data_IF_047802498748
#
_entry.id   IF_047802498748
#
_cell.length_a   1.000
_cell.length_b   1.000
_cell.length_c   1.000
_cell.angle_alpha   90.00
_cell.angle_beta   90.00
_cell.angle_gamma   90.00
#
_symmetry.space_group_name_H-M   'P 1'
#
loop_
_entity.id
_entity.type
_entity.pdbx_description
1 polymer ?
#
# COMPACT_ATOMS: atom_id res chain seq x y z
N UNK A 1 15.03 11.50 34.33
CA UNK A 1 13.96 11.66 33.00
C UNK A 1 14.67 10.86 31.94
N UNK A 2 13.95 9.92 32.01
CA UNK A 2 14.77 9.27 30.84
C UNK A 2 13.80 9.20 29.12
N UNK A 3 14.71 9.45 28.45
CA UNK A 3 14.85 10.00 27.07
C UNK A 3 14.05 8.56 26.52
N UNK A 4 12.70 8.44 26.45
CA UNK A 4 11.85 7.42 25.29
C UNK A 4 12.32 8.31 23.94
N UNK A 5 12.90 7.25 22.73
CA UNK A 5 13.00 7.78 21.91
C UNK A 5 11.46 7.30 21.38
N UNK A 6 10.32 8.14 21.12
CA UNK A 6 9.37 7.65 20.84
C UNK A 6 9.35 6.66 19.58
N UNK A 7 9.18 5.35 20.04
CA UNK A 7 8.92 4.60 19.20
C UNK A 7 7.81 4.71 18.32
N UNK A 8 8.07 4.56 17.67
CA UNK A 8 6.81 4.59 15.94
C UNK A 8 5.47 4.14 16.79
N UNK A 9 4.14 4.50 17.10
CA UNK A 9 3.19 3.70 17.67
C UNK A 9 2.28 3.92 16.45
N UNK A 10 2.01 2.33 15.78
CA UNK A 10 1.38 2.56 14.48
C UNK A 10 -0.16 2.42 14.82
N UNK A 11 -0.42 2.49 16.22
CA UNK A 11 -1.98 2.38 16.08
C UNK A 11 -2.36 4.20 15.92
N UNK A 12 -1.30 5.02 16.97
CA UNK A 12 -1.56 6.45 17.34
C UNK A 12 -1.19 7.12 15.38
N UNK A 13 -0.36 6.58 14.89
CA UNK A 13 0.02 6.55 13.70
C UNK A 13 -0.93 7.00 12.65
N UNK A 14 -1.77 5.67 12.64
CA UNK A 14 -3.28 5.42 12.02
C UNK A 14 -4.24 6.03 12.49
N UNK A 15 -4.65 5.98 13.76
CA UNK A 15 -5.55 6.89 13.92
C UNK A 15 -5.77 8.12 14.46
N UNK A 16 -4.36 8.74 14.55
CA UNK A 16 -4.24 10.27 15.33
C UNK A 16 -5.31 10.25 16.90
N UNK A 17 -5.52 9.55 17.31
CA UNK A 17 -6.10 9.90 18.58
C UNK A 17 -5.36 10.58 19.78
N UNK A 18 -6.52 11.02 20.65
CA UNK A 18 -5.57 11.75 21.92
C UNK A 18 -4.30 11.41 22.72
N UNK A 19 -3.61 11.30 22.47
CA UNK A 19 -1.81 10.86 23.54
C UNK A 19 -2.63 9.77 24.68
N UNK A 20 -3.83 10.08 25.74
CA UNK A 20 -4.22 9.33 26.39
C UNK A 20 -4.37 7.90 26.04
N UNK A 21 -5.25 8.04 24.88
CA UNK A 21 -5.63 6.73 24.48
C UNK A 21 -4.66 5.93 23.46
N UNK A 22 -3.36 6.41 23.19
CA UNK A 22 -2.76 5.90 22.23
C UNK A 22 -1.94 4.48 22.44
N UNK A 23 -2.06 4.52 24.13
CA UNK A 23 -1.22 3.33 24.76
C UNK A 23 -1.77 2.01 24.86
N UNK A 24 -1.87 0.71 24.29
CA UNK A 24 -1.90 0.22 24.34
C UNK A 24 -1.15 -1.23 25.32
N UNK A 25 -0.44 -0.43 26.01
CA UNK A 25 0.39 -1.12 26.56
C UNK A 25 1.41 -2.22 26.22
N UNK A 26 2.79 -2.36 26.46
CA UNK A 26 3.70 -3.65 26.04
C UNK A 26 2.83 -5.24 27.01
N UNK A 27 2.68 -5.84 25.84
CA UNK A 27 2.70 -7.00 26.37
C UNK A 27 3.74 -7.79 27.72
N UNK A 28 3.71 -8.15 28.78
CA UNK A 28 4.78 -8.77 29.59
C UNK A 28 5.94 -9.48 28.64
N UNK A 29 6.41 -10.63 29.30
CA UNK A 29 7.85 -11.17 28.89
C UNK A 29 6.87 -12.13 26.77
N UNK A 30 7.78 -11.54 25.97
CA UNK A 30 7.03 -12.34 24.35
C UNK A 30 7.82 -13.30 24.51
N UNK A 31 7.35 -13.94 23.13
CA UNK A 31 7.91 -15.49 22.72
C UNK A 31 9.69 -14.80 22.26
N UNK A 32 10.76 -15.59 22.01
CA UNK A 32 12.06 -15.26 21.52
C UNK A 32 11.79 -14.80 20.19
N UNK A 33 11.25 -15.57 19.48
CA UNK A 33 10.91 -15.62 17.81
C UNK A 33 9.85 -15.22 17.53
N UNK A 34 9.61 -14.28 16.13
CA UNK A 34 8.37 -14.29 15.55
C UNK A 34 8.39 -14.88 14.52
N UNK A 35 6.75 -15.36 14.58
CA UNK A 35 5.86 -16.31 13.37
C UNK A 35 4.52 -15.60 13.33
N UNK A 36 3.68 -16.66 12.24
CA UNK A 36 2.72 -16.35 11.72
C UNK A 36 1.77 -16.75 13.03
N UNK A 37 0.39 -16.21 13.47
CA UNK A 37 -0.47 -16.49 14.43
C UNK A 37 -1.82 -16.29 13.84
N UNK A 38 -2.75 -16.55 14.45
CA UNK A 38 -4.29 -15.63 13.84
C UNK A 38 -4.88 -15.17 15.20
N UNK A 39 -5.43 -14.14 15.00
CA UNK A 39 -6.60 -13.74 15.94
C UNK A 39 -7.69 -12.70 15.31
N UNK A 40 -8.81 -12.92 15.62
CA UNK A 40 -9.92 -12.51 14.95
C UNK A 40 -9.72 -13.11 13.22
N UNK A 41 -9.76 -13.96 12.94
CA UNK A 41 -9.67 -14.81 11.87
C UNK A 41 -8.85 -13.43 10.95
N UNK A 42 -8.02 -12.62 11.18
CA UNK A 42 -6.44 -11.91 10.30
C UNK A 42 -5.28 -13.05 10.55
N UNK A 43 -4.49 -13.17 9.99
CA UNK A 43 -3.13 -13.83 10.08
C UNK A 43 -2.00 -12.83 10.49
N UNK A 44 -1.64 -12.18 11.61
CA UNK A 44 -0.68 -11.81 12.24
C UNK A 44 0.93 -12.37 11.97
N UNK A 45 2.20 -11.52 11.82
CA UNK A 45 3.44 -12.09 12.15
C UNK A 45 4.30 -10.94 13.08
N UNK A 46 4.53 -11.84 13.90
CA UNK A 46 5.42 -11.09 15.49
C UNK A 46 5.45 -12.55 16.31
N UNK A 47 5.86 -11.40 17.79
CA UNK A 47 5.93 -12.34 18.98
C UNK A 47 4.85 -12.03 19.40
N UNK A 48 4.81 -13.47 20.62
CA UNK A 48 3.17 -13.45 21.03
C UNK A 48 3.99 -13.97 22.97
N UNK A 49 2.67 -12.80 23.65
CA UNK A 49 2.77 -13.66 25.27
C UNK A 49 1.96 -14.95 25.07
N UNK A 50 2.68 -16.00 26.21
CA UNK A 50 2.01 -17.13 27.02
C UNK A 50 1.36 -18.14 25.66
N UNK A 51 1.96 -17.69 24.21
CA UNK A 51 2.15 -18.87 23.09
C UNK A 51 3.28 -18.77 22.11
N UNK A 52 3.21 -19.84 21.37
CA UNK A 52 4.66 -19.66 20.93
C UNK A 52 4.08 -19.80 19.08
N UNK A 53 4.40 -18.88 18.22
CA UNK A 53 3.64 -18.74 17.45
C UNK A 53 4.21 -19.17 16.35
N UNK A 54 3.96 -19.62 15.24
CA UNK A 54 4.45 -20.84 13.99
C UNK A 54 5.56 -20.54 13.33
N UNK A 55 6.00 -21.13 12.54
CA UNK A 55 7.38 -20.51 11.84
C UNK A 55 6.47 -20.57 10.50
N UNK A 56 5.50 -21.49 9.64
CA UNK A 56 5.12 -21.42 8.38
C UNK A 56 3.81 -20.99 8.54
N UNK A 57 3.47 -20.22 7.69
CA UNK A 57 1.70 -20.54 7.47
C UNK A 57 0.86 -20.92 7.08
N UNK A 58 1.61 -22.36 6.92
CA UNK A 58 0.94 -23.83 6.02
C UNK A 58 0.81 -24.58 7.25
N UNK A 59 1.36 -23.86 8.19
CA UNK A 59 1.18 -25.02 10.01
C UNK A 59 -0.59 -24.37 10.62
N UNK A 60 -0.32 -25.41 11.54
CA UNK A 60 -1.61 -25.15 12.44
C UNK A 60 -0.97 -23.85 13.23
N UNK A 61 -1.71 -22.58 12.77
CA UNK A 61 -1.83 -21.01 13.68
C UNK A 61 -2.40 -21.51 15.00
N UNK A 62 -1.57 -20.84 16.13
CA UNK A 62 -2.37 -20.70 17.17
C UNK A 62 -3.49 -19.52 17.14
N UNK A 63 -4.50 -19.67 17.19
CA UNK A 63 -5.86 -18.88 17.77
C UNK A 63 -5.25 -18.11 18.95
N UNK A 64 -5.07 -16.78 18.90
CA UNK A 64 -5.19 -15.55 20.19
C UNK A 64 -6.01 -15.20 20.64
N UNK A 65 -6.66 -15.21 21.54
CA UNK A 65 -7.98 -13.96 22.04
C UNK A 65 -7.31 -12.54 22.06
N UNK A 66 -7.78 -12.06 21.43
CA UNK A 66 -7.50 -10.45 21.17
C UNK A 66 -7.40 -9.63 22.80
N UNK A 67 -8.15 -10.72 23.40
CA UNK A 67 -8.10 -10.01 24.82
C UNK A 67 -7.50 -11.01 25.57
N UNK A 68 -6.60 -10.72 26.64
CA UNK A 68 -6.22 -11.39 28.00
C UNK A 68 -6.46 -11.03 29.08
N UNK A 69 -6.87 -11.02 30.28
CA UNK A 69 -7.55 -10.99 31.40
C UNK A 69 -5.61 -10.57 32.18
N UNK A 70 -5.42 -9.57 32.17
CA UNK A 70 -4.34 -9.39 33.13
C UNK A 70 -4.59 -9.83 34.97
N UNK A 71 -3.11 -10.14 35.29
CA UNK A 71 -3.14 -10.15 36.75
C UNK A 71 -3.97 -9.00 38.01
N UNK A 72 -4.04 -7.92 36.92
CA UNK A 72 -4.03 -6.33 38.05
C UNK A 72 -5.64 -6.04 37.37
N UNK A 73 -6.65 -6.84 36.86
CA UNK A 73 -7.61 -6.53 36.12
C UNK A 73 -7.78 -5.70 34.71
N UNK A 74 -6.56 -5.25 34.14
CA UNK A 74 -6.25 -4.36 33.06
C UNK A 74 -5.85 -5.52 31.62
N UNK A 75 -6.77 -5.69 30.88
CA UNK A 75 -7.03 -6.40 29.76
C UNK A 75 -5.61 -5.53 28.90
N UNK A 76 -5.02 -6.49 28.25
CA UNK A 76 -3.67 -6.03 27.17
C UNK A 76 -4.13 -7.41 26.24
N UNK A 77 -3.21 -6.63 25.25
CA UNK A 77 -3.06 -7.81 24.08
C UNK A 77 -2.15 -8.85 24.05
N UNK A 78 -2.20 -9.97 23.43
CA UNK A 78 -1.05 -11.01 23.99
C UNK A 78 0.21 -10.82 22.79
N UNK A 79 0.02 -9.42 22.19
CA UNK A 79 1.03 -9.22 20.61
C UNK A 79 1.36 -6.87 21.17
N UNK A 80 2.59 -7.21 20.45
CA UNK A 80 2.81 -5.32 20.22
C UNK A 80 2.09 -5.66 18.58
N UNK A 81 1.31 -4.32 18.74
CA UNK A 81 0.27 -3.70 17.52
C UNK A 81 1.46 -2.97 16.39
N UNK A 82 2.13 -2.91 17.19
CA UNK A 82 3.31 -2.12 16.19
C UNK A 82 4.31 -3.18 15.70
N UNK A 83 4.67 -3.65 16.40
CA UNK A 83 5.63 -4.93 15.86
C UNK A 83 4.56 -5.53 14.81
N UNK A 84 3.77 -6.23 15.18
CA UNK A 84 2.94 -7.16 13.90
C UNK A 84 2.50 -6.09 12.41
N UNK A 85 2.26 -4.68 13.12
CA UNK A 85 1.67 -3.63 11.71
C UNK A 85 3.15 -3.67 11.17
N UNK A 86 4.16 -3.53 11.46
CA UNK A 86 5.14 -3.64 10.81
C UNK A 86 5.97 -4.73 10.00
N UNK A 87 5.92 -5.55 10.75
CA UNK A 87 6.26 -6.93 10.20
C UNK A 87 5.05 -6.98 9.20
N UNK A 88 4.06 -7.11 8.90
CA UNK A 88 3.52 -7.05 7.67
C UNK A 88 3.60 -6.13 7.10
N UNK A 89 3.40 -4.61 7.10
CA UNK A 89 3.80 -3.56 6.13
C UNK A 89 5.27 -3.60 5.40
N UNK A 90 6.13 -4.20 6.18
CA UNK A 90 7.60 -4.37 5.80
C UNK A 90 8.12 -6.31 5.31
N UNK A 91 6.86 -6.61 5.15
CA UNK A 91 7.14 -8.05 4.54
C UNK A 91 8.26 -8.76 5.02
N UNK A 92 8.28 -8.68 6.03
CA UNK A 92 9.38 -9.37 7.46
C UNK A 92 8.81 -10.70 7.11
N UNK A 93 7.23 -11.30 7.03
CA UNK A 93 7.17 -12.35 7.46
C UNK A 93 7.42 -13.59 6.07
N UNK A 94 7.67 -12.66 4.88
CA UNK A 94 8.31 -13.30 3.75
C UNK A 94 9.75 -13.93 3.91
N UNK A 95 10.72 -13.51 5.15
CA UNK A 95 11.83 -14.30 5.84
C UNK A 95 11.56 -15.85 5.98
N UNK A 96 10.36 -15.61 6.35
CA UNK A 96 10.03 -17.15 7.19
C UNK A 96 9.52 -18.52 6.20
N UNK A 97 9.10 -18.17 4.93
CA UNK A 97 8.90 -18.16 3.58
C UNK A 97 9.67 -19.13 3.25
N UNK A 98 11.12 -19.11 3.46
CA UNK A 98 12.10 -19.95 2.93
C UNK A 98 11.96 -21.40 2.93
N UNK A 99 11.27 -21.70 1.81
CA UNK A 99 11.72 -23.08 1.83
C UNK A 99 12.95 -23.61 1.33
N UNK A 100 13.12 -24.84 2.10
CA UNK A 100 14.88 -25.01 1.86
C UNK A 100 15.40 -25.39 0.33
N UNK A 101 14.68 -24.97 -0.45
CA UNK A 101 14.79 -24.96 -2.11
C UNK A 101 14.93 -23.38 -2.46
N UNK A 102 14.76 -22.47 -1.90
CA UNK A 102 14.76 -21.25 -1.62
C UNK A 102 15.74 -20.21 -1.70
N UNK A 103 16.56 -20.68 -0.43
CA UNK A 103 17.76 -20.71 0.19
C UNK A 103 19.11 -20.53 -0.62
N UNK A 104 19.61 -19.39 -1.32
CA UNK A 104 21.03 -19.17 -1.45
C UNK A 104 21.48 -19.76 -3.11
N UNK A 105 21.01 -20.32 -3.48
CA UNK A 105 20.77 -20.26 -5.34
C UNK A 105 19.43 -20.50 -6.12
N UNK A 106 19.44 -19.82 -6.72
CA UNK A 106 18.80 -19.34 -8.37
C UNK A 106 17.77 -18.51 -8.25
N UNK A 107 17.12 -17.38 -7.48
CA UNK A 107 16.17 -16.49 -7.65
C UNK A 107 17.09 -15.00 -8.27
N UNK A 108 17.82 -14.80 -8.15
CA UNK A 108 18.83 -14.02 -8.26
C UNK A 108 19.34 -14.19 -9.85
N UNK A 109 19.62 -15.26 -9.51
CA UNK A 109 20.23 -16.11 -11.41
C UNK A 109 19.37 -16.33 -12.10
N UNK A 110 18.63 -16.99 -11.90
CA UNK A 110 17.53 -17.29 -12.49
C UNK A 110 16.65 -15.67 -13.13
N UNK A 111 16.45 -14.52 -12.13
CA UNK A 111 16.40 -13.03 -12.70
C UNK A 111 17.22 -12.77 -13.61
N UNK A 112 18.62 -12.71 -13.30
CA UNK A 112 19.45 -11.94 -13.99
C UNK A 112 19.55 -12.75 -15.64
N UNK A 113 19.23 -14.40 -15.57
CA UNK A 113 19.55 -15.25 -16.71
C UNK A 113 18.00 -14.59 -17.50
N UNK A 114 17.10 -14.48 -17.06
CA UNK A 114 15.47 -14.12 -17.46
C UNK A 114 15.62 -12.58 -18.05
N UNK A 115 16.19 -11.99 -17.45
CA UNK A 115 16.18 -10.41 -17.93
C UNK A 115 17.31 -10.46 -18.94
N UNK A 116 18.32 -11.08 -19.09
CA UNK A 116 19.56 -11.23 -20.08
C UNK A 116 18.38 -11.89 -21.14
N UNK A 117 17.20 -13.04 -21.34
CA UNK A 117 16.96 -13.27 -22.35
C UNK A 117 15.54 -11.99 -22.71
N UNK A 118 14.93 -11.57 -21.52
CA UNK A 118 13.65 -11.11 -21.40
C UNK A 118 13.68 -9.66 -23.14
N UNK A 119 14.84 -9.45 -23.62
CA UNK A 119 14.60 -8.27 -24.97
C UNK A 119 14.71 -8.89 -26.17
N UNK A 120 14.69 -10.54 -26.28
CA UNK A 120 15.07 -10.81 -27.48
C UNK A 120 13.34 -11.89 -27.40
N UNK A 121 12.96 -11.96 -26.41
CA UNK A 121 11.37 -13.02 -26.54
C UNK A 121 10.53 -12.27 -26.78
N UNK A 122 9.64 -12.41 -27.74
CA UNK A 122 7.77 -11.91 -28.38
C UNK A 122 7.42 -12.05 -27.10
N UNK A 123 6.45 -10.95 -26.93
CA UNK A 123 5.74 -10.61 -25.57
C UNK A 123 4.36 -11.97 -25.72
N UNK A 124 4.19 -12.76 -27.02
CA UNK A 124 3.48 -13.41 -26.51
C UNK A 124 4.23 -15.16 -25.78
N UNK A 125 5.52 -15.22 -25.64
CA UNK A 125 5.98 -15.63 -25.02
C UNK A 125 6.47 -15.42 -23.63
N UNK A 126 6.66 -14.52 -23.39
CA UNK A 126 6.45 -14.12 -22.46
C UNK A 126 5.51 -14.41 -21.80
N UNK A 127 4.44 -14.28 -21.26
CA UNK A 127 3.06 -14.16 -21.44
C UNK A 127 3.13 -15.67 -20.43
N UNK A 128 3.70 -16.43 -21.57
CA UNK A 128 3.02 -17.86 -21.93
C UNK A 128 4.19 -18.53 -20.56
N UNK A 129 5.01 -18.22 -20.40
CA UNK A 129 6.03 -18.37 -19.33
C UNK A 129 5.62 -18.11 -17.98
N UNK A 130 5.77 -16.76 -17.71
CA UNK A 130 4.80 -15.95 -16.68
C UNK A 130 3.85 -17.01 -15.96
N UNK A 131 2.80 -17.25 -16.82
CA UNK A 131 1.69 -17.75 -16.26
C UNK A 131 2.20 -19.31 -15.94
N UNK A 132 2.52 -19.68 -16.38
CA UNK A 132 3.52 -21.38 -16.18
C UNK A 132 4.74 -20.85 -14.70
N UNK A 133 5.36 -20.20 -14.48
CA UNK A 133 5.71 -19.33 -13.34
C UNK A 133 4.45 -19.42 -12.07
N UNK A 134 4.02 -18.59 -12.45
CA UNK A 134 2.56 -17.96 -11.23
C UNK A 134 1.26 -18.92 -11.26
N UNK A 135 1.71 -20.26 -11.93
CA UNK A 135 0.82 -21.33 -11.86
C UNK A 135 0.60 -21.23 -9.50
N UNK A 136 -0.56 -21.95 -9.63
CA UNK A 136 -0.98 -22.00 -8.08
C UNK A 136 -1.31 -20.87 -7.18
N UNK A 137 -1.28 -19.60 -8.23
CA UNK A 137 -1.22 -18.18 -7.45
C UNK A 137 -2.62 -18.03 -6.66
N UNK A 138 -3.65 -18.73 -6.84
CA UNK A 138 -4.95 -19.13 -6.58
C UNK A 138 -4.61 -19.80 -5.14
N UNK A 139 -3.54 -20.84 -4.96
CA UNK A 139 -3.79 -21.64 -3.82
C UNK A 139 -2.96 -20.67 -2.81
N UNK A 140 -1.86 -19.72 -2.90
CA UNK A 140 -1.15 -19.08 -1.80
C UNK A 140 -1.85 -18.24 -0.60
N UNK A 141 -1.42 -19.09 0.67
CA UNK A 141 -2.48 -18.91 1.86
C UNK A 141 -2.71 -17.60 2.44
N UNK A 142 -1.54 -16.68 2.05
CA UNK A 142 -1.09 -15.41 2.87
C UNK A 142 -0.25 -14.88 2.16
N UNK A 143 -0.39 -13.24 1.75
CA UNK A 143 -1.42 -12.46 1.86
C UNK A 143 -2.81 -12.81 1.45
N UNK A 144 -3.86 -12.39 1.84
CA UNK A 144 -5.20 -13.12 1.33
C UNK A 144 -5.95 -12.25 0.00
N UNK A 145 -5.99 -12.97 -0.91
CA UNK A 145 -6.48 -12.53 -2.51
C UNK A 145 -8.08 -12.33 -1.90
N UNK A 146 -8.59 -11.57 -2.96
CA UNK A 146 -7.93 -10.06 -4.06
C UNK A 146 -7.31 -9.27 -3.28
N UNK A 147 -7.57 -8.97 -1.77
CA UNK A 147 -7.38 -8.00 -0.80
C UNK A 147 -7.36 -8.13 0.06
N UNK A 148 -6.05 -8.45 0.96
CA UNK A 148 -5.72 -8.56 2.42
C UNK A 148 -5.53 -7.50 3.86
N UNK A 149 -6.54 -7.45 4.56
CA UNK A 149 -6.70 -6.60 5.78
C UNK A 149 -5.95 -7.14 6.89
N UNK A 150 -5.22 -7.61 6.95
CA UNK A 150 -4.44 -8.18 8.37
C UNK A 150 -4.21 -6.81 9.09
N UNK A 151 -3.49 -5.71 8.24
CA UNK A 151 -3.19 -4.37 9.07
C UNK A 151 -4.64 -4.13 9.78
N UNK A 152 -5.61 -4.29 8.52
CA UNK A 152 -6.45 -2.50 9.39
C UNK A 152 -7.59 -3.54 10.62
N UNK A 153 -7.29 -5.12 10.92
CA UNK A 153 -7.77 -5.96 11.62
C UNK A 153 -6.80 -5.71 13.34
N UNK A 154 -5.76 -5.78 12.90
CA UNK A 154 -4.86 -5.46 13.76
C UNK A 154 -5.32 -4.51 14.93
N UNK A 155 -5.36 -3.02 13.61
CA UNK A 155 -5.26 -1.63 14.35
C UNK A 155 -7.01 -1.79 15.01
N UNK A 156 -7.59 -2.27 14.31
CA UNK A 156 -8.95 -2.03 15.00
C UNK A 156 -8.95 -3.12 15.98
N UNK A 157 -8.32 -4.19 15.97
CA UNK A 157 -8.31 -4.52 17.66
C UNK A 157 -7.60 -4.19 19.34
N UNK A 158 -6.41 -3.36 18.34
CA UNK A 158 -6.45 -1.95 19.35
C UNK A 158 -7.17 -0.75 19.57
N UNK A 159 -8.21 -0.56 18.61
CA UNK A 159 -9.59 0.72 18.81
C UNK A 159 -10.43 0.03 19.57
N UNK A 160 -10.98 -1.16 19.63
CA UNK A 160 -11.55 -1.94 20.50
C UNK A 160 -11.02 -2.17 22.34
N UNK A 161 -9.46 -2.65 22.30
CA UNK A 161 -9.34 -2.38 23.14
C UNK A 161 -9.54 -1.06 24.33
N UNK A 162 -9.04 -0.05 23.20
CA UNK A 162 -8.93 0.87 24.10
C UNK A 162 -10.21 1.63 24.23
N UNK A 163 -11.26 1.65 23.87
CA UNK A 163 -12.43 1.67 23.91
C UNK A 163 -13.03 0.72 25.31
N UNK A 164 -12.89 -0.87 25.31
CA UNK A 164 -13.28 -1.35 26.69
C UNK A 164 -12.41 -0.82 27.77
N UNK A 165 -10.85 -0.99 27.40
CA UNK A 165 -10.65 -0.63 28.88
C UNK A 165 -10.51 0.91 29.15
N UNK A 166 -11.16 1.99 28.37
CA UNK A 166 -11.36 2.99 28.90
C UNK A 166 -12.70 3.50 29.48
N UNK A 167 -13.71 2.80 29.02
CA UNK A 167 -14.94 2.77 28.85
C UNK A 167 -16.15 3.79 28.39
N UNK A 168 -15.52 4.45 27.64
CA UNK A 168 -15.97 5.38 26.65
C UNK A 168 -16.67 4.93 25.97
N UNK A 169 -17.82 5.33 25.77
CA UNK A 169 -18.83 5.33 24.90
C UNK A 169 -18.22 5.61 23.19
N UNK A 170 -17.53 6.67 22.77
CA UNK A 170 -17.18 7.01 21.70
C UNK A 170 -15.57 7.68 21.99
N UNK A 171 -14.99 6.94 20.98
CA UNK A 171 -13.03 7.31 20.66
C UNK A 171 -13.15 7.97 20.01
N UNK A 172 -12.44 10.19 19.98
CA UNK A 172 -12.51 10.48 18.50
C UNK A 172 -11.20 10.73 18.12
N UNK A 173 -10.98 10.72 17.04
CA UNK A 173 -9.84 10.49 16.13
C UNK A 173 -9.56 10.94 14.83
N UNK A 174 -8.58 11.53 14.10
CA UNK A 174 -8.54 12.39 12.83
C UNK A 174 -9.03 11.39 11.76
N UNK A 175 -10.64 11.65 10.93
CA UNK A 175 -10.46 10.79 9.88
C UNK A 175 -9.86 10.41 9.06
N UNK A 176 -9.61 9.28 8.07
CA UNK A 176 -8.64 9.09 7.41
C UNK A 176 -7.96 10.06 5.90
N UNK A 177 -9.11 10.60 5.56
CA UNK A 177 -9.38 11.27 4.18
C UNK A 177 -9.66 12.31 4.38
N UNK A 178 -9.56 13.37 3.45
CA UNK A 178 -9.89 14.85 3.51
C UNK A 178 -11.03 15.00 3.28
N UNK A 179 -11.92 16.30 3.86
CA UNK A 179 -13.52 16.66 3.65
C UNK A 179 -14.65 15.24 3.46
N UNK A 180 -13.67 14.23 4.80
CA UNK A 180 -15.08 13.40 5.25
C UNK A 180 -14.79 11.82 3.87
N UNK A 181 -14.56 12.44 3.50
CA UNK A 181 -14.75 11.66 1.98
C UNK A 181 -14.53 9.88 2.94
N UNK A 182 -15.13 9.20 2.69
CA UNK A 182 -15.27 7.29 2.97
C UNK A 182 -13.81 6.59 2.52
N UNK A 183 -13.21 7.06 1.08
CA UNK A 183 -11.90 6.36 0.87
C UNK A 183 -11.39 7.16 -0.09
N UNK A 184 -10.13 7.01 -0.69
CA UNK A 184 -9.33 7.75 -2.11
C UNK A 184 -9.20 6.75 -2.83
N UNK A 185 -8.89 7.70 -4.16
CA UNK A 185 -8.46 6.67 -5.13
C UNK A 185 -7.53 7.06 -6.06
N UNK A 186 -6.61 6.43 -6.54
CA UNK A 186 -5.25 6.88 -7.03
C UNK A 186 -5.00 6.13 -8.53
N UNK A 187 -4.93 6.80 -9.57
CA UNK A 187 -4.71 6.51 -11.07
C UNK A 187 -3.46 6.74 -11.28
N UNK A 188 -2.29 5.45 -11.91
CA UNK A 188 -0.72 5.16 -11.94
C UNK A 188 -0.73 4.68 -13.69
N UNK A 189 0.22 5.21 -14.03
CA UNK A 189 0.39 4.90 -15.50
C UNK A 189 1.56 4.38 -15.77
N UNK A 190 2.37 3.42 -15.58
CA UNK A 190 3.27 2.85 -15.94
C UNK A 190 3.64 2.65 -17.56
N UNK A 191 4.92 3.32 -18.06
CA UNK A 191 5.51 3.54 -19.38
C UNK A 191 6.93 2.44 -19.37
N UNK A 192 6.44 1.78 -20.40
CA UNK A 192 7.17 0.63 -20.24
C UNK A 192 8.07 0.34 -21.70
N UNK A 193 7.16 1.31 -22.59
CA UNK A 193 8.21 1.45 -24.01
C UNK A 193 7.78 2.63 -25.39
N UNK A 194 8.44 3.09 -25.79
CA UNK A 194 8.65 4.10 -26.75
C UNK A 194 6.75 4.32 -27.46
N UNK A 195 6.30 2.98 -27.87
CA UNK A 195 4.42 3.53 -27.52
C UNK A 195 4.07 3.85 -26.78
N UNK A 196 4.15 3.54 -25.80
CA UNK A 196 3.29 3.52 -24.80
C UNK A 196 3.62 4.87 -24.31
N UNK A 197 4.48 5.58 -24.52
CA UNK A 197 4.89 7.11 -24.35
C UNK A 197 4.13 7.74 -25.80
N UNK A 198 4.08 7.40 -26.67
CA UNK A 198 3.51 8.15 -27.95
C UNK A 198 2.21 7.89 -27.59
N UNK A 199 1.55 7.01 -27.10
CA UNK A 199 0.01 6.87 -27.03
C UNK A 199 -0.15 8.01 -26.00
N UNK A 200 0.58 8.46 -24.82
CA UNK A 200 0.63 8.88 -23.52
C UNK A 200 -0.63 10.08 -23.47
N UNK A 201 -0.74 11.08 -24.67
CA UNK A 201 -1.55 11.74 -24.91
C UNK A 201 -2.96 11.40 -25.37
N UNK A 202 -3.29 10.27 -26.22
CA UNK A 202 -4.36 10.01 -25.93
C UNK A 202 -4.98 9.67 -24.75
N UNK A 203 -4.06 8.99 -24.22
CA UNK A 203 -4.45 8.29 -23.41
C UNK A 203 -4.66 9.28 -21.74
N UNK A 204 -4.39 10.44 -21.66
CA UNK A 204 -4.39 11.60 -20.80
C UNK A 204 -5.64 12.54 -21.41
N UNK A 205 -6.30 12.08 -22.87
CA UNK A 205 -7.58 12.62 -23.19
C UNK A 205 -8.99 11.31 -22.77
N UNK A 206 -8.45 10.41 -22.53
CA UNK A 206 -9.15 9.65 -22.53
C UNK A 206 -9.68 9.97 -20.92
N UNK A 207 -8.48 10.01 -19.82
CA UNK A 207 -8.50 10.35 -18.13
C UNK A 207 -9.37 11.68 -18.12
N UNK A 208 -9.12 12.64 -19.11
CA UNK A 208 -9.67 13.81 -19.07
C UNK A 208 -11.27 13.81 -18.98
N UNK A 209 -11.62 13.11 -20.34
CA UNK A 209 -12.89 12.53 -20.66
C UNK A 209 -14.29 12.25 -19.81
N UNK A 210 -13.03 11.47 -18.60
CA UNK A 210 -14.19 11.13 -16.96
C UNK A 210 -13.53 11.85 -16.06
N UNK A 211 -12.67 12.89 -15.98
CA UNK A 211 -12.28 14.19 -15.29
C UNK A 211 -11.30 13.60 -14.42
N UNK A 212 -10.79 12.57 -14.81
CA UNK A 212 -9.99 11.45 -14.19
C UNK A 212 -8.14 12.31 -13.92
N UNK A 213 -8.08 12.70 -12.79
CA UNK A 213 -5.99 12.94 -13.39
C UNK A 213 -5.40 11.84 -12.52
N UNK A 214 -4.52 11.65 -13.37
CA UNK A 214 -3.32 10.13 -13.44
C UNK A 214 -2.16 10.82 -13.20
N UNK A 215 -1.09 9.80 -12.39
CA UNK A 215 0.21 9.57 -12.67
C UNK A 215 0.98 9.07 -13.71
N UNK A 216 1.99 9.87 -14.35
CA UNK A 216 3.08 8.73 -15.40
C UNK A 216 4.04 8.76 -14.73
N UNK A 217 4.54 7.11 -14.56
CA UNK A 217 5.56 6.98 -14.22
C UNK A 217 6.69 6.54 -15.90
N UNK A 218 7.66 7.88 -15.78
CA UNK A 218 8.84 7.64 -16.73
C UNK A 218 10.13 7.07 -16.20
N UNK A 219 10.46 6.01 -17.59
CA UNK A 219 11.50 5.42 -17.14
C UNK A 219 12.57 6.29 -17.96
N UNK A 220 13.54 6.80 -16.82
CA UNK A 220 14.60 8.11 -17.26
C UNK A 220 15.15 7.49 -18.19
N UNK A 221 16.59 5.93 -18.32
CA UNK A 221 17.29 5.66 -19.60
C UNK A 221 16.56 4.28 -20.37
N UNK A 222 17.52 4.12 -21.45
CA UNK A 222 17.22 3.07 -22.43
C UNK A 222 16.35 2.94 -23.05
N UNK A 223 15.09 2.96 -22.46
CA UNK A 223 13.73 2.27 -22.74
C UNK A 223 13.10 3.10 -24.13
N UNK A 224 13.53 4.81 -23.92
CA UNK A 224 12.66 5.97 -25.23
C UNK A 224 13.51 7.32 -24.53
N UNK A 225 13.56 8.48 -25.79
CA UNK A 225 13.93 9.53 -25.06
C UNK A 225 12.71 10.27 -24.28
N UNK A 226 13.41 10.78 -23.50
CA UNK A 226 12.43 12.11 -22.56
C UNK A 226 12.61 13.21 -22.30
N UNK A 227 12.07 13.81 -23.78
CA UNK A 227 12.32 15.20 -23.67
C UNK A 227 11.70 16.41 -22.44
N UNK A 228 12.33 17.32 -22.35
CA UNK A 228 11.80 18.24 -21.45
C UNK A 228 9.92 18.16 -22.20
N UNK A 229 10.01 18.66 -22.97
CA UNK A 229 8.57 18.86 -23.77
C UNK A 229 7.66 18.04 -23.48
N UNK A 230 7.94 16.32 -23.32
CA UNK A 230 7.18 15.20 -23.31
C UNK A 230 6.79 15.60 -21.42
N UNK A 231 7.39 15.90 -20.26
CA UNK A 231 7.44 16.18 -19.27
C UNK A 231 6.50 17.18 -18.98
N UNK A 232 6.90 18.09 -19.33
CA UNK A 232 6.09 19.88 -19.57
C UNK A 232 4.33 19.42 -20.01
N UNK A 233 4.15 18.53 -21.17
CA UNK A 233 3.26 18.15 -21.69
C UNK A 233 2.23 17.20 -20.34
N UNK A 234 2.40 16.79 -20.19
CA UNK A 234 1.87 16.12 -18.62
C UNK A 234 1.22 16.78 -17.68
N UNK A 235 2.43 17.71 -17.40
CA UNK A 235 2.24 18.72 -16.14
C UNK A 235 1.33 20.16 -16.47
N UNK A 236 1.66 20.74 -17.38
CA UNK A 236 0.52 21.70 -18.15
C UNK A 236 -0.86 21.09 -18.71
N UNK A 237 -1.02 19.54 -18.89
CA UNK A 237 -3.07 19.27 -18.19
C UNK A 237 -2.86 18.91 -16.94
N UNK A 238 -1.91 18.66 -16.32
CA UNK A 238 -2.51 18.33 -14.95
C UNK A 238 -2.66 17.13 -13.98
N UNK A 239 -1.93 16.39 -15.15
CA UNK A 239 -1.01 15.11 -14.78
C UNK A 239 -0.15 14.84 -13.73
N UNK A 240 0.50 14.04 -13.03
CA UNK A 240 1.60 13.91 -12.39
C UNK A 240 3.04 13.47 -13.05
N UNK A 241 3.63 13.75 -12.48
CA UNK A 241 4.77 13.12 -13.16
C UNK A 241 6.09 12.26 -12.45
N UNK A 242 5.84 10.96 -12.56
CA UNK A 242 7.17 10.47 -11.13
C UNK A 242 8.23 9.74 -12.20
N UNK A 243 9.44 8.90 -11.71
CA UNK A 243 10.54 8.52 -11.68
C UNK A 243 10.01 6.58 -11.54
N UNK A 244 10.54 5.93 -12.93
CA UNK A 244 9.85 4.76 -13.01
C UNK A 244 10.75 3.95 -13.23
N UNK A 245 11.68 3.46 -12.21
CA UNK A 245 13.17 3.14 -11.78
C UNK A 245 14.27 3.48 -12.87
N UNK A 246 15.74 3.19 -13.02
CA UNK A 246 16.51 3.68 -13.75
C UNK A 246 15.93 3.75 -15.45
N UNK A 247 16.16 2.06 -15.40
CA UNK A 247 15.91 1.52 -16.76
C UNK A 247 15.22 0.54 -16.87
N UNK A 248 14.21 -0.20 -16.15
CA UNK A 248 13.56 -1.17 -15.35
C UNK A 248 14.16 -2.35 -16.27
N UNK A 249 15.46 -2.65 -16.07
CA UNK A 249 16.26 -3.99 -16.59
C UNK A 249 16.06 -5.43 -15.55
N UNK A 250 14.75 -4.79 -14.12
CA UNK A 250 14.28 -5.98 -13.26
C UNK A 250 15.99 -6.02 -12.39
N UNK A 251 16.78 -5.11 -12.43
CA UNK A 251 18.04 -5.48 -11.06
C UNK A 251 18.36 -4.49 -10.30
N UNK A 252 17.44 -3.44 -10.11
CA UNK A 252 17.71 -2.37 -9.01
C UNK A 252 17.87 -2.70 -7.79
N UNK A 253 16.84 -3.82 -7.36
CA UNK A 253 16.62 -4.45 -5.61
C UNK A 253 17.53 -6.35 -6.34
N UNK A 254 18.51 -6.10 -7.19
CA UNK A 254 19.24 -7.47 -7.31
C UNK A 254 20.47 -7.71 -6.25
N UNK A 255 21.14 -6.41 -5.68
CA UNK A 255 22.24 -6.74 -4.34
C UNK A 255 21.83 -5.16 -3.98
N UNK A 256 22.56 -4.87 -2.92
CA UNK A 256 22.49 -3.48 -1.98
C UNK A 256 23.65 -3.00 -2.90
N UNK A 257 24.82 -3.61 -3.27
CA UNK A 257 25.72 -3.09 -4.35
C UNK A 257 25.11 -2.49 -5.62
N UNK A 258 24.56 -3.23 -6.00
CA UNK A 258 23.82 -2.45 -7.19
C UNK A 258 22.56 -1.41 -7.26
N UNK A 259 22.21 -1.82 -5.55
CA UNK A 259 21.10 -0.38 -5.36
C UNK A 259 22.11 0.80 -5.03
N UNK A 260 23.21 0.58 -4.51
CA UNK A 260 24.02 2.09 -4.00
C UNK A 260 25.00 2.48 -5.21
N UNK A 261 24.79 1.60 -6.38
CA UNK A 261 25.58 2.39 -7.61
C UNK A 261 24.05 3.05 -8.53
N UNK A 262 22.86 2.76 -8.00
CA UNK A 262 22.24 3.37 -9.37
C UNK A 262 21.42 4.53 -8.45
N UNK A 263 21.35 4.68 -6.98
CA UNK A 263 20.58 5.28 -6.34
C UNK A 263 21.06 6.96 -6.46
N UNK A 264 22.17 6.98 -6.74
CA UNK A 264 22.62 8.44 -7.00
C UNK A 264 22.08 9.19 -8.35
N UNK A 265 21.90 8.33 -9.48
CA UNK A 265 21.48 8.69 -10.91
C UNK A 265 19.84 8.79 -11.16
N UNK A 266 19.18 7.62 -10.15
CA UNK A 266 17.52 7.90 -9.96
C UNK A 266 17.12 9.00 -9.24
N UNK A 267 17.97 9.64 -8.24
CA UNK A 267 17.95 10.60 -7.14
C UNK A 267 17.85 11.98 -8.09
N UNK A 268 19.43 12.00 -9.37
CA UNK A 268 19.08 13.21 -10.17
C UNK A 268 18.47 13.31 -10.79
N UNK A 269 17.45 11.99 -11.28
CA UNK A 269 16.38 12.13 -12.78
C UNK A 269 15.47 12.64 -11.46
N UNK A 270 15.34 12.13 -10.42
CA UNK A 270 14.05 12.65 -9.20
C UNK A 270 13.82 14.27 -9.55
N UNK A 271 15.25 14.81 -9.36
CA UNK A 271 15.11 16.09 -9.31
C UNK A 271 15.31 16.48 -10.60
N UNK A 272 15.58 16.04 -11.54
CA UNK A 272 15.09 16.69 -13.31
C UNK A 272 14.09 16.95 -13.77
N UNK A 273 13.34 15.44 -13.18
CA UNK A 273 12.25 15.34 -13.53
C UNK A 273 11.12 16.35 -12.76
N UNK A 274 11.41 16.99 -11.76
CA UNK A 274 10.79 17.71 -10.51
C UNK A 274 9.87 16.45 -9.86
N UNK A 275 10.07 15.22 -9.75
CA UNK A 275 8.99 14.33 -9.62
C UNK A 275 9.60 14.02 -7.62
N UNK A 276 8.19 13.80 -7.12
CA UNK A 276 8.18 13.52 -5.67
C UNK A 276 7.92 11.90 -5.33
N UNK A 277 7.36 11.18 -6.83
CA UNK A 277 7.11 9.83 -6.60
C UNK A 277 8.27 9.23 -7.56
N UNK A 278 8.42 7.61 -6.47
CA UNK A 278 9.00 6.75 -7.48
C UNK A 278 8.29 5.21 -7.60
N UNK A 279 8.69 4.67 -8.56
CA UNK A 279 7.58 3.58 -8.95
C UNK A 279 8.69 2.38 -8.83
N UNK A 280 9.50 1.47 -8.53
CA UNK A 280 10.66 0.35 -8.96
C UNK A 280 9.99 -0.46 -10.06
N UNK A 281 10.75 -1.05 -10.88
CA UNK A 281 10.24 -2.21 -12.06
C UNK A 281 10.09 -3.00 -11.12
N UNK A 282 9.37 -3.69 -12.32
CA UNK A 282 8.34 -5.05 -12.07
C UNK A 282 7.85 -4.91 -10.10
N UNK A 283 7.57 -4.02 -9.77
CA UNK A 283 7.38 -4.09 -8.23
C UNK A 283 8.40 -5.04 -7.53
N UNK A 284 9.38 -4.95 -7.90
CA UNK A 284 10.60 -5.44 -6.71
C UNK A 284 11.26 -4.42 -6.01
N UNK A 285 11.32 -4.84 -4.70
CA UNK A 285 11.48 -3.84 -3.74
C UNK A 285 12.29 -4.90 -2.72
N UNK A 286 12.63 -3.87 -1.65
CA UNK A 286 13.72 -4.21 -0.28
C UNK A 286 13.46 -2.88 -0.13
N UNK A 287 12.30 -2.78 1.03
CA UNK A 287 11.85 -1.55 1.83
C UNK A 287 12.94 -1.32 3.02
N UNK A 288 13.71 -1.76 3.17
CA UNK A 288 15.09 -1.68 4.37
C UNK A 288 15.53 0.13 3.13
N UNK A 289 15.88 -0.14 2.15
CA UNK A 289 16.84 0.22 1.21
C UNK A 289 16.16 1.70 0.89
N UNK A 290 14.85 1.83 1.07
CA UNK A 290 13.87 2.92 0.41
C UNK A 290 14.70 4.23 1.33
N UNK A 291 15.34 4.35 2.65
CA UNK A 291 15.81 5.42 2.90
C UNK A 291 16.98 6.08 2.42
N UNK A 292 17.22 5.35 1.25
CA UNK A 292 18.56 6.23 0.32
C UNK A 292 17.93 6.59 -0.64
N UNK A 293 16.69 6.48 -1.44
CA UNK A 293 16.10 6.94 -2.35
C UNK A 293 15.33 8.17 -2.18
N UNK A 294 15.67 9.45 -2.89
CA UNK A 294 15.41 10.94 -2.85
C UNK A 294 14.02 11.05 -2.96
N UNK A 295 13.04 10.52 -2.70
CA UNK A 295 11.71 11.40 -3.11
C UNK A 295 10.69 10.95 -1.81
N UNK A 296 9.46 11.78 -2.01
CA UNK A 296 8.55 11.67 -0.77
C UNK A 296 7.83 10.39 -0.91
N UNK A 297 7.48 10.15 -1.95
CA UNK A 297 6.23 8.84 -1.64
C UNK A 297 7.18 7.62 -2.41
N UNK A 298 7.02 6.62 -2.77
CA UNK A 298 6.87 5.11 -2.81
C UNK A 298 5.72 4.94 -3.16
N UNK A 299 5.41 3.71 -4.71
CA UNK A 299 4.66 3.26 -4.93
C UNK A 299 4.86 2.00 -4.99
N UNK A 300 5.59 1.30 -4.46
CA UNK A 300 6.07 -0.07 -5.44
C UNK A 300 6.22 -1.85 -4.43
N UNK A 301 5.22 -1.46 -3.28
CA UNK A 301 4.42 -2.78 -2.58
C UNK A 301 3.23 -2.91 -2.40
N UNK A 302 2.94 -3.71 -3.35
CA UNK A 302 1.33 -4.20 -3.85
C UNK A 302 1.22 -4.96 -1.76
N UNK A 303 -0.28 -4.67 -2.22
CA UNK A 303 -1.34 -5.23 -1.03
C UNK A 303 -1.38 -6.69 -0.88
N UNK A 304 -1.09 -7.32 -2.16
CA UNK A 304 -1.19 -8.81 -2.31
C UNK A 304 -0.44 -9.21 -3.52
N UNK A 305 0.78 -9.33 -3.18
CA UNK A 305 1.72 -9.94 -4.63
C UNK A 305 1.48 -11.41 -5.07
N UNK A 306 0.53 -12.08 -5.37
CA UNK A 306 -0.29 -12.78 -5.62
C UNK A 306 0.45 -13.53 -7.17
N UNK A 307 0.17 -12.19 -8.27
CA UNK A 307 0.50 -12.34 -9.30
C UNK A 307 1.84 -11.54 -9.74
N UNK A 308 2.51 -11.18 -8.60
CA UNK A 308 3.45 -10.32 -9.15
C UNK A 308 4.66 -11.48 -9.36
N UNK A 309 6.12 -10.73 -9.77
CA UNK A 309 7.22 -11.29 -9.49
C UNK A 309 8.14 -12.09 -8.44
N UNK A 310 7.77 -11.27 -7.57
CA UNK A 310 8.20 -11.04 -6.28
C UNK A 310 6.94 -11.19 -5.09
N UNK A 311 6.44 -11.96 -5.18
CA UNK A 311 5.67 -12.35 -3.79
C UNK A 311 5.97 -11.44 -2.48
N UNK A 312 5.08 -11.81 -1.52
CA UNK A 312 4.84 -11.13 -0.43
C UNK A 312 3.21 -10.53 -0.74
N UNK A 313 3.24 -8.82 0.00
CA UNK A 313 2.42 -8.37 0.13
C UNK A 313 2.14 -6.71 1.12
N UNK A 314 2.07 -5.81 1.80
CA UNK A 314 1.90 -5.28 2.32
C UNK A 314 0.86 -5.63 3.66
N UNK A 315 0.03 -6.10 3.20
CA UNK A 315 -1.50 -6.56 4.09
C UNK A 315 -1.73 -5.43 5.04
N UNK A 316 -1.98 -4.38 4.12
CA UNK A 316 -2.74 -2.90 4.41
C UNK A 316 -3.30 -2.56 3.07
N UNK A 317 -4.40 -1.42 3.27
CA UNK A 317 -4.53 -0.32 1.81
C UNK A 317 -4.81 0.92 2.15
N UNK A 318 -3.94 0.98 3.14
CA UNK A 318 -3.86 2.21 3.74
C UNK A 318 -2.25 2.92 3.68
N UNK A 319 -1.81 3.89 3.43
CA UNK A 319 -0.59 5.00 3.00
C UNK A 319 0.22 5.10 4.79
N UNK A 320 1.14 4.39 4.60
CA UNK A 320 2.22 4.01 5.39
C UNK A 320 3.49 4.62 5.39
N UNK A 321 4.06 4.91 6.73
CA UNK A 321 5.76 5.59 6.58
C UNK A 321 7.19 4.18 7.10
N UNK A 322 7.54 4.22 5.55
CA UNK A 322 9.13 3.58 5.55
C UNK A 322 10.17 4.74 5.51
N UNK A 323 10.44 5.28 6.87
CA UNK A 323 11.00 6.31 7.61
C UNK A 323 10.80 7.79 7.01
N UNK A 324 11.47 8.27 6.30
CA UNK A 324 10.74 9.23 5.30
C UNK A 324 9.78 9.27 4.17
N UNK A 325 9.56 8.24 3.72
CA UNK A 325 8.78 7.74 2.20
C UNK A 325 7.37 7.35 3.13
N UNK A 326 6.30 8.21 2.33
CA UNK A 326 5.22 7.47 2.44
C UNK A 326 4.76 6.78 0.97
N UNK A 327 4.52 4.92 1.40
CA UNK A 327 4.28 3.81 0.81
C UNK A 327 2.83 4.69 0.20
N UNK A 328 2.82 4.24 -0.82
CA UNK A 328 1.31 4.40 -1.13
C UNK A 328 0.88 2.68 -1.95
N UNK A 329 0.23 1.92 -0.77
CA UNK A 329 0.56 0.40 -1.41
C UNK A 329 -0.81 0.56 -2.74
N UNK A 330 0.09 -0.33 -3.74
CA UNK A 330 -0.93 -0.73 -5.12
C UNK A 330 -2.12 -1.84 -4.21
N UNK A 331 -3.29 -1.69 -4.30
CA UNK A 331 -4.69 -2.41 -3.68
C UNK A 331 -5.26 -3.16 -5.04
N UNK A 332 -5.09 -2.32 -6.06
CA UNK A 332 -5.95 -2.95 -7.34
C UNK A 332 -4.69 -3.90 -7.78
N UNK A 333 -5.40 -5.03 -8.95
CA UNK A 333 -4.44 -6.00 -9.34
C UNK A 333 -4.18 -5.36 -10.81
N UNK A 334 -2.94 -5.52 -11.37
CA UNK A 334 -2.52 -4.91 -12.52
C UNK A 334 -3.08 -4.96 -13.66
N UNK A 335 -3.42 -3.91 -14.71
CA UNK A 335 -4.10 -4.07 -15.80
C UNK A 335 -3.06 -5.87 -16.64
N UNK A 336 -1.85 -5.61 -16.70
CA UNK A 336 -0.72 -6.95 -17.11
C UNK A 336 -1.24 -8.30 -16.41
N UNK A 337 -1.06 -8.55 -15.31
CA UNK A 337 -1.69 -9.44 -14.64
C UNK A 337 -3.21 -9.93 -14.57
N UNK A 338 -4.60 -8.53 -15.17
CA UNK A 338 -5.34 -8.71 -15.10
C UNK A 338 -5.10 -9.50 -16.85
N UNK A 339 -5.23 -8.77 -18.07
CA UNK A 339 -5.70 -9.22 -18.96
C UNK A 339 -3.89 -10.39 -19.88
N UNK A 340 -3.30 -10.38 -19.01
CA UNK A 340 -2.29 -11.07 -19.48
C UNK A 340 -1.93 -12.35 -18.38
N UNK A 341 -2.16 -12.58 -17.24
CA UNK A 341 -2.11 -13.69 -16.73
C UNK A 341 -3.75 -14.27 -16.36
N UNK A 342 -4.63 -13.74 -15.73
CA UNK A 342 -5.69 -14.03 -15.49
C UNK A 342 -6.21 -14.12 -17.35
N UNK A 343 -6.24 -13.78 -17.70
CA UNK A 343 -7.20 -13.38 -18.99
C UNK A 343 -8.44 -12.71 -19.04
N UNK A 344 -8.85 -12.21 -17.95
CA UNK A 344 -10.04 -11.65 -18.01
C UNK A 344 -9.90 -10.05 -18.68
N UNK A 345 -10.88 -9.80 -18.92
CA UNK A 345 -11.27 -8.40 -19.96
C UNK A 345 -12.47 -7.95 -19.55
N UNK A 346 -12.72 -7.54 -18.49
CA UNK A 346 -13.99 -7.08 -18.06
C UNK A 346 -13.36 -6.36 -16.30
N UNK A 347 -13.95 -5.31 -15.86
CA UNK A 347 -13.81 -5.00 -14.83
C UNK A 347 -14.24 -5.59 -13.24
N UNK A 348 -14.60 -6.71 -13.74
CA UNK A 348 -15.35 -7.86 -12.49
C UNK A 348 -14.32 -7.82 -11.44
N UNK A 349 -12.92 -8.41 -11.37
CA UNK A 349 -11.82 -7.97 -10.15
C UNK A 349 -11.84 -6.74 -9.58
N UNK A 350 -11.62 -5.73 -10.84
CA UNK A 350 -11.00 -4.80 -9.80
C UNK A 350 -12.63 -3.83 -9.28
N UNK A 351 -13.76 -4.18 -9.74
CA UNK A 351 -15.23 -3.97 -8.77
C UNK A 351 -15.14 -4.66 -6.89
N UNK A 352 -14.78 -5.92 -7.30
CA UNK A 352 -14.70 -6.56 -6.23
C UNK A 352 -13.65 -5.93 -5.35
N UNK A 353 -12.31 -5.70 -5.90
CA UNK A 353 -11.47 -5.10 -5.35
C UNK A 353 -11.61 -3.74 -4.67
N UNK A 354 -12.40 -2.56 -5.26
CA UNK A 354 -12.73 -1.30 -4.81
C UNK A 354 -13.93 -1.67 -3.98
N UNK A 355 -15.26 -2.61 -3.74
CA UNK A 355 -15.92 -2.79 -3.19
C UNK A 355 -15.35 -3.24 -1.92
N UNK A 356 -14.49 -4.29 -1.23
CA UNK A 356 -13.72 -4.70 -0.33
C UNK A 356 -12.92 -3.71 -0.11
N UNK A 357 -12.33 -2.41 -0.65
CA UNK A 357 -11.48 -1.50 -0.10
C UNK A 357 -11.95 -0.35 1.07
N UNK A 358 -12.94 -0.02 0.14
CA UNK A 358 -14.49 0.83 0.31
C UNK A 358 -14.84 0.82 1.44
N UNK A 359 -15.05 -0.68 1.65
CA UNK A 359 -15.66 -1.15 3.35
C UNK A 359 -14.82 -0.79 4.50
N UNK A 360 -13.54 -0.88 4.43
CA UNK A 360 -12.24 -0.61 5.41
C UNK A 360 -11.42 0.70 5.11
N UNK A 361 -12.13 1.61 4.30
CA UNK A 361 -12.05 3.11 4.26
C UNK A 361 -10.60 3.32 3.65
N UNK A 362 -9.87 2.67 2.62
CA UNK A 362 -8.41 2.38 2.12
C UNK A 362 -8.50 3.24 0.79
N UNK A 363 -7.12 3.36 0.74
CA UNK A 363 -7.12 3.58 -0.65
C UNK A 363 -6.81 2.74 -1.87
N UNK A 364 -7.57 2.85 -3.17
CA UNK A 364 -8.06 2.47 -4.39
C UNK A 364 -6.92 3.09 -5.20
N UNK A 365 -5.81 2.22 -5.11
CA UNK A 365 -4.39 2.30 -5.96
C UNK A 365 -4.70 1.44 -7.59
N UNK A 366 -5.00 2.15 -8.87
CA UNK A 366 -4.46 1.50 -9.73
C UNK A 366 -2.95 1.50 -10.10
N UNK A 367 -2.71 0.52 -11.13
CA UNK A 367 -1.49 0.72 -11.80
C UNK A 367 -1.74 0.19 -13.39
N UNK A 368 -1.86 0.80 -14.03
CA UNK A 368 -1.99 0.71 -15.71
C UNK A 368 -0.87 1.01 -16.85
N UNK A 369 -0.75 0.11 -17.69
CA UNK A 369 0.29 0.88 -18.82
C UNK A 369 -0.12 1.26 -20.00
N UNK A 370 0.04 2.88 -20.48
CA UNK A 370 -0.06 2.74 -22.10
C UNK A 370 0.09 1.67 -23.09
N UNK A 371 1.00 1.00 -22.61
CA UNK A 371 1.31 0.02 -23.86
C UNK A 371 0.67 -0.68 -24.37
N UNK A 372 -0.90 -1.04 -22.94
CA UNK A 372 -1.41 -2.21 -23.18
C UNK A 372 -2.38 -1.69 -23.34
N UNK A 373 -3.10 -0.14 -23.26
CA UNK A 373 -4.11 0.63 -23.70
C UNK A 373 -3.90 0.64 -24.96
N UNK A 374 -2.92 0.58 -25.68
CA UNK A 374 -2.71 0.69 -27.02
C UNK A 374 -3.98 -0.30 -27.96
N UNK A 375 -3.80 -1.44 -27.32
CA UNK A 375 -5.14 -2.58 -27.76
C UNK A 375 -6.58 -2.20 -27.82
N UNK A 376 -7.53 -1.89 -28.69
CA UNK A 376 -8.75 -1.39 -28.57
C UNK A 376 -9.45 -2.15 -27.69
N UNK A 377 -9.22 -3.45 -26.96
CA UNK A 377 -9.88 -4.11 -26.14
C UNK A 377 -9.69 -4.09 -24.79
N UNK A 378 -8.16 -4.20 -24.41
CA UNK A 378 -7.91 -3.59 -23.32
C UNK A 378 -7.95 -2.11 -22.71
N UNK A 379 -8.04 -1.02 -24.02
CA UNK A 379 -8.64 0.27 -23.68
C UNK A 379 -10.23 0.05 -23.32
N UNK A 380 -10.80 -0.50 -23.88
CA UNK A 380 -12.63 -0.39 -23.55
C UNK A 380 -12.70 -0.76 -22.44
N UNK A 381 -11.91 -2.21 -22.04
CA UNK A 381 -12.13 -2.01 -20.42
C UNK A 381 -11.82 -0.86 -19.60
N UNK A 382 -10.84 -0.78 -19.82
CA UNK A 382 -10.10 0.66 -19.10
C UNK A 382 -10.87 1.91 -18.95
N UNK A 383 -11.68 2.03 -20.41
CA UNK A 383 -12.71 3.47 -20.34
C UNK A 383 -13.81 2.92 -19.22
N UNK A 384 -14.56 1.59 -19.03
CA UNK A 384 -15.02 1.08 -18.59
C UNK A 384 -14.74 0.79 -17.18
N UNK A 385 -13.40 1.09 -16.74
CA UNK A 385 -13.26 1.30 -15.20
C UNK A 385 -13.17 3.04 -14.93
N UNK A 386 -13.00 3.83 -15.78
CA UNK A 386 -13.15 5.02 -15.56
C UNK A 386 -14.32 5.72 -15.31
N UNK A 387 -15.01 5.56 -16.08
CA UNK A 387 -16.97 4.78 -16.13
C UNK A 387 -17.30 4.53 -14.61
N UNK A 388 -17.29 3.94 -14.21
CA UNK A 388 -17.51 3.18 -12.75
C UNK A 388 -16.33 4.02 -12.08
N UNK A 389 -15.36 4.57 -11.68
CA UNK A 389 -14.54 5.44 -11.03
C UNK A 389 -15.13 7.01 -11.00
N UNK A 390 -15.79 7.38 -11.95
CA UNK A 390 -16.46 8.95 -12.38
C UNK A 390 -17.29 8.59 -11.26
N UNK A 391 -18.75 7.47 -11.52
CA UNK A 391 -19.54 7.21 -10.60
C UNK A 391 -19.71 7.21 -9.25
N UNK A 392 -18.49 6.95 -8.50
CA UNK A 392 -18.22 6.64 -7.05
C UNK A 392 -17.94 8.32 -6.80
N UNK A 393 -16.85 8.96 -7.44
CA UNK A 393 -16.83 10.22 -7.60
C UNK A 393 -18.23 11.07 -7.30
N UNK A 394 -18.59 10.91 -8.40
CA UNK A 394 -20.09 11.86 -8.29
C UNK A 394 -21.37 11.22 -7.27
N UNK A 395 -21.03 9.86 -6.52
CA UNK A 395 -21.75 9.29 -5.56
C UNK A 395 -20.90 10.03 -4.09
N UNK A 396 -20.44 11.28 -4.21
CA UNK A 396 -19.38 11.11 -2.83
C UNK A 396 -18.23 9.58 -2.32
N UNK A 397 -18.47 8.83 -2.80
CA UNK A 397 -18.18 7.39 -2.11
C UNK A 397 -16.54 7.62 -2.31
N UNK A 398 -15.88 8.49 -3.18
CA UNK A 398 -14.14 8.37 -3.12
C UNK A 398 -13.80 9.84 -3.22
N UNK A 399 -12.79 10.11 -2.74
CA UNK A 399 -11.99 11.28 -2.91
C UNK A 399 -10.90 10.91 -3.68
N UNK A 400 -11.33 11.05 -5.44
CA UNK A 400 -10.25 10.77 -6.65
C UNK A 400 -8.59 11.83 -6.36
N UNK A 401 -7.92 11.47 -6.03
CA UNK A 401 -6.38 12.26 -6.46
C UNK A 401 -5.10 11.86 -7.23
N UNK A 402 -4.41 12.76 -7.52
CA UNK A 402 -2.92 12.16 -7.50
C UNK A 402 -1.85 11.70 -6.73
N UNK A 403 -1.52 10.68 -6.91
CA UNK A 403 -0.41 10.35 -5.53
C UNK A 403 0.55 11.46 -4.84
N UNK A 404 1.14 12.51 -5.32
CA UNK A 404 1.26 13.09 -4.84
C UNK A 404 0.64 14.40 -3.37
N UNK A 405 -0.61 14.25 -4.37
CA UNK A 405 -1.83 15.45 -3.00
C UNK A 405 -2.10 13.52 -1.96
N UNK A 406 -2.09 12.97 -1.96
CA UNK A 406 -2.24 11.66 -0.91
C UNK A 406 -1.20 11.76 -0.18
N UNK A 407 0.08 11.50 -0.81
CA UNK A 407 1.27 11.99 -0.16
C UNK A 407 0.97 12.93 1.04
N UNK A 408 0.72 14.31 0.46
CA UNK A 408 0.90 15.70 1.26
C UNK A 408 -0.07 15.68 2.10
N UNK A 409 -1.20 14.97 1.63
CA UNK A 409 -2.14 14.92 3.04
C UNK A 409 -2.31 14.02 3.91
N UNK A 410 -1.19 12.79 3.85
CA UNK A 410 -0.78 11.60 4.86
C UNK A 410 -0.19 12.64 5.66
N UNK A 411 1.19 13.00 5.24
CA UNK A 411 1.81 14.10 5.76
C UNK A 411 1.28 14.99 6.69
N UNK A 412 0.21 15.86 6.51
CA UNK A 412 -0.19 16.75 7.27
C UNK A 412 -0.96 16.19 8.18
N UNK A 413 -1.42 15.00 7.76
CA UNK A 413 -2.50 14.31 8.44
C UNK A 413 -1.40 13.59 10.05
N UNK A 414 -0.59 13.52 9.54
CA UNK A 414 0.58 12.95 10.88
C UNK A 414 1.00 14.02 11.10
N UNK A 415 1.19 15.26 10.95
CA UNK A 415 1.34 16.49 12.23
C UNK A 415 0.23 16.89 12.28
N UNK A 416 -1.16 16.66 12.34
CA UNK A 416 -1.94 17.23 12.80
C UNK A 416 -2.11 16.26 14.20
N UNK A 417 -3.04 17.39 15.41
CA UNK A 417 -3.12 17.08 16.66
C UNK A 417 -4.49 17.18 16.93
N UNK A 418 -5.62 16.27 17.64
CA UNK A 418 -6.69 16.42 18.41
C UNK A 418 -6.69 17.14 19.51
N UNK A 419 -7.59 18.42 19.76
CA UNK A 419 -7.51 18.81 21.14
C UNK A 419 -8.42 19.65 21.74
N UNK A 420 -9.14 19.46 23.12
CA UNK A 420 -9.92 19.70 23.39
C UNK A 420 -10.07 21.53 24.17
N UNK A 421 -10.98 21.63 22.98
CA UNK A 421 -11.14 23.66 23.39
C UNK A 421 -12.92 23.89 23.85
N UNK A 422 -13.40 24.40 24.51
CA UNK A 422 -14.87 24.52 25.15
C UNK A 422 -15.26 23.12 25.04
N UNK A 423 -14.81 22.48 25.62
CA UNK A 423 -15.54 21.18 26.06
C UNK A 423 -15.92 20.18 24.39
N UNK A 424 -15.58 20.64 22.98
CA UNK A 424 -15.19 20.28 22.09
C UNK A 424 -14.29 19.90 21.03
N UNK A 425 -14.38 18.68 20.55
CA UNK A 425 -12.82 18.34 19.81
C UNK A 425 -12.79 19.27 19.10
N UNK A 426 -11.39 19.68 18.48
CA UNK A 426 -10.55 20.26 17.34
C UNK A 426 -9.49 19.73 16.85
N UNK A 427 -9.59 19.99 15.34
CA UNK A 427 -7.72 19.42 15.02
C UNK A 427 -7.12 20.75 14.55
N UNK A 428 -6.03 20.35 14.60
CA UNK A 428 -4.74 21.86 15.13
C UNK A 428 -3.54 21.27 14.06
N UNK A 429 -3.08 21.53 13.29
CA UNK A 429 -2.05 21.62 12.04
C UNK A 429 -2.12 21.95 11.08
N UNK A 430 -1.07 21.33 10.19
CA UNK A 430 -0.83 22.04 8.50
C UNK A 430 -2.51 21.02 7.68
N UNK A 431 -3.17 22.22 7.41
CA UNK A 431 -4.61 21.54 6.59
C UNK A 431 -5.61 20.88 6.94
N UNK A 432 -5.35 21.86 8.29
CA UNK A 432 -6.36 20.87 9.23
C UNK A 432 -8.03 21.59 8.92
N UNK A 433 -8.32 22.42 8.27
CA UNK A 433 -9.53 22.98 7.29
C UNK A 433 -10.18 21.68 6.75
N UNK A 434 -9.27 20.99 5.89
CA UNK A 434 -9.90 19.75 5.30
C UNK A 434 -9.95 18.73 6.07
N UNK A 435 -9.92 18.45 7.09
CA UNK A 435 -10.04 17.26 8.29
C UNK A 435 -10.98 17.33 9.35
N UNK A 436 -11.28 16.02 9.41
CA UNK A 436 -12.68 15.91 10.08
C UNK A 436 -12.97 15.06 11.44
N UNK A 437 -13.44 15.48 12.48
CA UNK A 437 -13.49 14.57 13.68
C UNK A 437 -14.47 13.22 13.36
N UNK A 438 -13.71 12.29 13.41
CA UNK A 438 -14.31 10.72 13.30
C UNK A 438 -14.80 10.39 14.66
N UNK A 439 -15.57 9.36 15.08
CA UNK A 439 -15.84 8.66 16.59
C UNK A 439 -16.24 7.80 16.30
N UNK A 440 -14.67 6.46 16.92
CA UNK A 440 -15.18 5.13 16.73
C UNK A 440 -15.74 4.85 17.76
N UNK A 441 -16.84 3.84 17.91
CA UNK A 441 -18.04 3.20 18.78
C UNK A 441 -18.10 1.69 18.68
N UNK A 442 -18.14 0.84 19.55
CA UNK A 442 -18.74 -0.77 19.73
C UNK A 442 -19.80 -0.76 19.29
N UNK A 443 -20.38 -1.32 18.04
CA UNK A 443 -21.44 -2.25 18.19
C UNK A 443 -21.70 -3.72 18.62
N UNK A 444 -21.68 -3.81 19.41
CA UNK A 444 -21.21 -5.82 19.86
C UNK A 444 -19.84 -5.61 19.58
N UNK A 445 -19.28 -6.62 18.94
CA UNK A 445 -17.67 -6.68 18.93
C UNK A 445 -17.30 -6.25 17.52
N UNK A 446 -18.32 -5.37 16.93
CA UNK A 446 -17.59 -4.75 15.61
C UNK A 446 -17.37 -3.08 15.80
N UNK A 447 -16.45 -2.34 15.29
CA UNK A 447 -16.12 -1.30 15.35
C UNK A 447 -16.87 -0.31 13.96
N UNK A 448 -17.38 1.02 15.02
CA UNK A 448 -18.50 1.44 13.75
C UNK A 448 -18.04 3.05 14.36
N UNK A 449 -17.65 3.42 12.89
CA UNK A 449 -17.20 5.13 12.80
C UNK A 449 -18.42 5.90 12.77
N UNK A 450 -18.08 7.01 12.43
CA UNK A 450 -19.43 8.27 12.98
C UNK A 450 -18.77 9.35 12.96
N UNK A 451 -19.48 10.38 12.14
CA UNK A 451 -19.07 11.87 12.19
C UNK A 451 -19.88 12.62 13.15
N UNK A 452 -20.03 13.51 14.01
CA UNK A 452 -20.40 14.47 14.63
C UNK A 452 -21.61 14.99 13.76
N UNK A 453 -22.80 15.09 13.92
CA UNK A 453 -23.94 15.77 12.63
C UNK A 453 -23.45 17.25 12.63
N UNK A 454 -23.39 17.91 11.45
CA UNK A 454 -22.87 18.88 11.56
C UNK A 454 -23.92 19.95 12.12
N UNK A 455 -23.15 20.75 13.46
CA UNK A 455 -23.73 21.57 14.15
C UNK A 455 -24.81 22.61 13.70
#
# INVERSE_FOLDING_TARGET
MSSRRASANAFSDYYRCPPEFADLGTPGSLSPESGYFACSGAIGFGRLRDAVPSRQVTEALPEVSCFTGGGNGRSTLPFDVSEVVTNLQREHYCQSWAHPLSTTWSASVQRGVYYSIRPVLPVGVRKHLQRARLNGWDRIPFPRWPVDFSVETFLERGMVMVLRRSGLEKLPFIWFWPDGAPSCAIMTHDIETLSGREFCGQLMDLDDSYGVKSSFQVIPEVRYEVPAAFLEGIRARGFEVNVHDLNHDGRLFESRERFLERVPLINSYGRAFQSSGFRAGAMYRQQEWFGLLGFSYDMSVPNVAHLEPQRGGCCTVTPYFVGKIVELPLTATQDYSLFHIIGDYSIALWKKQIDLIRKRHGLISFCTHPDYLIEPRARAVYSDLLAHLQGLREAGAIWMALPGQVDRWWRHRHEMTLVRKDGRWRIEGPDSTRAWVAYATLSGDRLVYSFDPVA
#
